data_IF_571617205563
#
_entry.id   IF_571617205563
#
_cell.length_a   1.000
_cell.length_b   1.000
_cell.length_c   1.000
_cell.angle_alpha   90.00
_cell.angle_beta   90.00
_cell.angle_gamma   90.00
#
_symmetry.space_group_name_H-M   'P 1'
#
loop_
_entity.id
_entity.type
_entity.pdbx_description
1 polymer ?
#
# COMPACT_ATOMS: atom_id res chain seq x y z
N UNK A 1 0.38 7.53 -14.45
CA UNK A 1 -1.49 7.45 -14.89
C UNK A 1 -2.43 7.48 -12.95
N UNK A 2 -3.40 8.04 -12.74
CA UNK A 2 -4.29 8.41 -11.95
C UNK A 2 -5.00 7.12 -11.58
N UNK A 3 -4.83 6.24 -10.90
CA UNK A 3 -5.83 5.09 -10.56
C UNK A 3 -7.17 5.51 -9.60
N UNK A 4 -6.73 7.16 -8.60
CA UNK A 4 -7.80 7.52 -7.81
C UNK A 4 -7.73 9.14 -8.48
N UNK A 5 -9.15 9.45 -8.31
CA UNK A 5 -9.60 10.96 -8.75
C UNK A 5 -8.04 11.98 -8.15
N UNK A 6 -7.65 12.67 -8.66
CA UNK A 6 -6.71 13.61 -8.16
C UNK A 6 -6.57 14.64 -7.22
N UNK A 7 -8.29 14.77 -6.37
CA UNK A 7 -8.67 15.48 -5.90
C UNK A 7 -9.08 14.69 -4.77
N UNK A 8 -8.64 13.20 -4.90
CA UNK A 8 -8.84 12.52 -3.48
C UNK A 8 -7.40 12.55 -3.02
N UNK A 9 -6.37 12.24 -4.13
CA UNK A 9 -4.99 12.37 -3.86
C UNK A 9 -4.92 13.76 -2.85
N UNK A 10 -5.18 14.56 -3.57
CA UNK A 10 -5.22 16.09 -3.03
C UNK A 10 -5.39 16.05 -1.68
N UNK A 11 -6.63 15.65 -1.01
CA UNK A 11 -7.32 15.56 0.37
C UNK A 11 -6.45 14.36 1.34
N UNK A 12 -6.10 13.43 0.69
CA UNK A 12 -4.87 12.38 1.73
C UNK A 12 -3.79 13.46 1.56
N UNK A 13 -3.25 14.09 0.85
CA UNK A 13 -1.36 14.70 0.89
C UNK A 13 -2.05 16.06 2.02
N UNK A 14 -3.46 16.76 2.02
CA UNK A 14 -3.48 18.00 2.27
C UNK A 14 -3.78 17.42 4.39
N UNK A 15 -4.18 16.00 4.70
CA UNK A 15 -4.34 15.43 5.98
C UNK A 15 -3.32 15.28 5.85
N UNK A 16 -2.44 14.20 5.42
CA UNK A 16 -0.94 14.31 5.91
C UNK A 16 0.07 14.96 6.23
N UNK A 17 0.14 16.08 5.13
CA UNK A 17 1.33 17.13 5.95
C UNK A 17 0.31 18.23 7.00
N UNK A 18 -0.57 17.95 6.87
CA UNK A 18 -1.45 19.06 8.72
C UNK A 18 -1.26 18.00 9.73
N UNK A 19 -1.13 16.84 9.47
CA UNK A 19 -1.07 15.98 10.79
C UNK A 19 0.54 15.77 11.29
N UNK A 20 1.15 15.45 9.92
CA UNK A 20 2.48 14.61 9.86
C UNK A 20 3.39 16.08 9.98
N UNK A 21 3.37 17.06 10.52
CA UNK A 21 4.36 18.26 10.08
C UNK A 21 5.73 17.84 10.00
N UNK A 22 6.55 17.18 10.57
CA UNK A 22 7.55 16.53 10.89
C UNK A 22 8.41 15.28 9.79
N UNK A 23 7.14 15.08 8.94
CA UNK A 23 7.78 14.41 7.54
C UNK A 23 8.14 15.00 6.36
N UNK A 24 9.50 15.13 5.53
CA UNK A 24 9.64 14.95 4.60
C UNK A 24 8.88 14.60 3.16
N UNK A 25 8.84 15.67 2.19
CA UNK A 25 8.18 15.05 0.80
C UNK A 25 8.31 15.64 -0.15
N UNK A 26 10.20 16.37 0.13
CA UNK A 26 11.05 16.74 -0.68
C UNK A 26 11.19 16.47 -1.94
N UNK A 27 12.00 14.87 -1.64
CA UNK A 27 12.19 13.67 -2.80
C UNK A 27 10.71 13.29 -3.05
N UNK A 28 9.84 13.43 -3.08
CA UNK A 28 8.67 12.55 -3.43
C UNK A 28 9.13 12.55 -5.06
N UNK A 29 9.36 13.63 -6.11
CA UNK A 29 9.42 13.91 -7.24
C UNK A 29 10.25 13.31 -8.33
N UNK A 30 11.63 13.01 -6.98
CA UNK A 30 13.33 12.72 -7.40
C UNK A 30 12.72 10.87 -7.63
N UNK A 31 12.12 10.08 -6.49
CA UNK A 31 12.04 9.10 -6.43
C UNK A 31 10.20 8.73 -7.56
N UNK A 32 9.39 9.62 -7.49
CA UNK A 32 8.82 9.31 -8.58
C UNK A 32 8.96 9.04 -10.13
N UNK A 33 10.45 10.16 -10.18
CA UNK A 33 11.24 10.04 -11.67
C UNK A 33 12.27 9.05 -11.57
N UNK A 34 12.39 8.50 -10.54
CA UNK A 34 13.63 7.24 -10.93
C UNK A 34 12.64 5.97 -11.47
N UNK A 35 11.53 6.05 -10.36
CA UNK A 35 10.51 4.60 -10.49
C UNK A 35 10.13 4.53 -12.37
N UNK A 36 10.09 5.76 -13.14
CA UNK A 36 9.88 6.31 -13.83
C UNK A 36 10.79 5.69 -14.96
N UNK A 37 11.69 5.82 -14.43
CA UNK A 37 12.92 5.38 -15.18
C UNK A 37 13.36 3.57 -15.27
N UNK A 38 13.26 3.50 -13.68
CA UNK A 38 13.51 1.83 -13.61
C UNK A 38 12.90 0.99 -14.81
N UNK A 39 11.51 1.56 -14.78
CA UNK A 39 10.12 0.54 -15.87
C UNK A 39 9.95 -0.68 -15.01
N UNK A 40 8.92 -0.56 -14.78
CA UNK A 40 8.43 -1.68 -14.50
C UNK A 40 6.96 -2.28 -15.05
N UNK A 41 6.23 -2.93 -14.78
CA UNK A 41 4.81 -3.71 -15.57
C UNK A 41 3.85 -2.71 -15.54
N UNK A 42 2.54 -2.61 -16.53
CA UNK A 42 1.31 -1.66 -15.91
C UNK A 42 0.80 -1.99 -15.26
N UNK A 43 -0.20 -1.30 -14.97
CA UNK A 43 -1.17 -1.42 -14.06
C UNK A 43 -1.99 -3.01 -14.28
N UNK A 44 -2.23 -3.31 -15.64
CA UNK A 44 -2.75 -4.03 -16.43
C UNK A 44 -2.46 -5.32 -15.93
N UNK A 45 -0.82 -5.85 -15.29
CA UNK A 45 -0.43 -7.02 -14.50
C UNK A 45 -1.44 -7.27 -13.09
N UNK A 46 -1.75 -5.82 -12.53
CA UNK A 46 -3.05 -6.12 -11.54
C UNK A 46 -4.28 -6.21 -11.68
N UNK A 47 -4.78 -5.71 -13.15
CA UNK A 47 -6.15 -5.92 -13.75
C UNK A 47 -6.55 -7.40 -13.53
N UNK A 48 -5.24 -8.36 -14.47
CA UNK A 48 -5.53 -9.73 -14.30
C UNK A 48 -5.85 -10.16 -13.09
N UNK A 49 -5.46 -9.87 -11.41
CA UNK A 49 -6.50 -11.05 -10.72
C UNK A 49 -8.00 -10.32 -10.61
N UNK A 50 -8.94 -11.35 -9.90
CA UNK A 50 -10.38 -11.17 -9.33
C UNK A 50 -10.17 -10.29 -8.03
N UNK A 51 -10.48 -8.92 -8.59
CA UNK A 51 -10.43 -8.30 -7.17
C UNK A 51 -11.47 -8.11 -6.78
N UNK A 52 -12.52 -8.64 -6.54
CA UNK A 52 -13.87 -9.02 -6.68
C UNK A 52 -13.71 -8.81 -4.98
N UNK A 53 -13.31 -9.47 -4.05
CA UNK A 53 -13.09 -9.78 -2.86
C UNK A 53 -11.81 -9.97 -2.38
N UNK A 54 -10.96 -8.61 -2.45
CA UNK A 54 -10.10 -8.51 -2.04
C UNK A 54 -9.70 -9.51 -0.36
N UNK A 55 -8.43 -9.82 -0.15
CA UNK A 55 -7.97 -9.90 1.07
C UNK A 55 -6.45 -9.18 1.83
N UNK A 56 -6.92 -7.66 2.71
CA UNK A 56 -5.37 -7.22 2.83
C UNK A 56 -5.01 -7.72 3.89
N UNK A 57 -3.75 -8.06 3.84
CA UNK A 57 -3.32 -8.59 5.69
C UNK A 57 -1.94 -7.37 5.37
N UNK A 58 -2.15 -6.71 6.92
CA UNK A 58 -1.40 -5.31 7.34
C UNK A 58 -1.18 -6.21 8.78
N UNK A 59 0.38 -5.83 9.05
CA UNK A 59 0.81 -6.07 10.27
C UNK A 59 0.56 -5.65 11.87
N UNK A 60 0.09 -6.34 12.48
CA UNK A 60 -0.10 -8.10 12.83
C UNK A 60 -1.59 -8.36 12.11
N UNK A 61 -1.52 -9.25 11.38
CA UNK A 61 -2.90 -9.83 10.92
C UNK A 61 -3.03 -11.02 11.48
N UNK A 62 -4.07 -11.13 12.25
CA UNK A 62 -4.38 -12.65 13.42
C UNK A 62 -5.25 -13.39 12.69
N UNK A 63 -5.26 -13.54 11.87
CA UNK A 63 -6.60 -14.47 10.84
C UNK A 63 -6.21 -14.45 9.20
N UNK A 64 -6.56 -15.63 9.22
CA UNK A 64 -6.49 -16.07 7.21
C UNK A 64 -8.17 -15.73 7.18
N UNK A 65 -8.30 -14.56 5.83
CA UNK A 65 -9.59 -14.23 4.89
C UNK A 65 -10.04 -15.61 4.38
N UNK A 66 -11.04 -16.59 4.54
CA UNK A 66 -11.48 -17.14 4.01
C UNK A 66 -12.39 -17.27 2.70
N UNK A 67 -12.14 -17.57 1.51
CA UNK A 67 -12.88 -17.15 0.23
C UNK A 67 -12.37 -15.92 -0.51
N UNK A 68 -11.32 -15.35 0.41
CA UNK A 68 -10.75 -14.28 -1.00
C UNK A 68 -10.09 -14.51 -2.46
N UNK A 69 -10.81 -13.69 -3.09
CA UNK A 69 -10.50 -14.06 -4.23
C UNK A 69 -8.89 -13.51 -5.18
N UNK A 70 -8.17 -12.37 -4.15
CA UNK A 70 -6.47 -12.05 -4.47
C UNK A 70 -6.33 -11.88 -3.10
N UNK A 71 -5.09 -12.21 -2.34
CA UNK A 71 -4.19 -11.70 -1.29
C UNK A 71 -3.53 -11.20 -1.36
N UNK A 72 -3.25 -10.14 -0.65
CA UNK A 72 -2.52 -8.50 -1.10
C UNK A 72 -1.98 -8.83 0.43
N UNK A 73 -0.65 -8.94 0.38
CA UNK A 73 0.42 -8.72 1.77
C UNK A 73 0.83 -6.96 2.11
N UNK A 74 0.94 -6.88 2.75
CA UNK A 74 1.60 -5.33 3.18
C UNK A 74 3.06 -5.40 3.58
N UNK A 75 4.01 -5.15 3.03
CA UNK A 75 5.18 -5.17 2.97
C UNK A 75 6.20 -6.40 2.81
N UNK A 76 7.12 -6.70 3.11
CA UNK A 76 7.85 -8.33 2.71
C UNK A 76 7.49 -8.67 4.23
N UNK A 77 7.69 -8.83 5.31
CA UNK A 77 7.35 -8.95 6.37
C UNK A 77 6.01 -9.92 5.93
N UNK A 78 5.03 -9.18 5.99
CA UNK A 78 3.39 -10.09 5.56
C UNK A 78 3.97 -11.19 4.70
N UNK A 79 4.08 -10.59 3.68
CA UNK A 79 4.68 -11.70 2.87
C UNK A 79 5.09 -13.15 3.29
N UNK A 80 5.96 -12.84 3.80
CA UNK A 80 6.69 -14.01 4.78
C UNK A 80 6.01 -14.76 5.64
N UNK A 81 5.09 -13.63 6.18
CA UNK A 81 4.44 -14.69 7.17
C UNK A 81 3.05 -15.09 7.21
N UNK A 82 2.39 -14.41 5.73
CA UNK A 82 1.51 -15.37 5.21
C UNK A 82 2.12 -16.44 3.92
N UNK A 83 3.18 -16.48 3.77
CA UNK A 83 3.95 -18.02 3.18
C UNK A 83 4.24 -18.83 4.29
N UNK A 84 4.39 -19.04 5.55
CA UNK A 84 4.53 -19.56 6.93
C UNK A 84 3.55 -19.92 6.74
N UNK A 85 2.01 -19.37 6.62
CA UNK A 85 0.83 -19.56 7.22
C UNK A 85 0.10 -20.99 5.69
N UNK A 86 1.28 -20.84 4.96
CA UNK A 86 0.68 -21.77 3.40
C UNK A 86 -0.31 -21.16 2.61
N UNK A 87 -0.50 -19.44 2.86
CA UNK A 87 -0.57 -19.01 1.49
C UNK A 87 0.17 -17.71 0.66
N UNK A 88 0.00 -18.04 -0.30
CA UNK A 88 1.34 -17.33 -1.03
C UNK A 88 0.62 -16.16 -1.49
N UNK A 89 0.94 -15.38 -0.85
CA UNK A 89 0.51 -13.55 -1.70
C UNK A 89 0.38 -13.34 -3.02
N UNK A 90 -0.71 -12.97 -3.57
CA UNK A 90 -0.78 -12.75 -5.10
C UNK A 90 0.12 -11.41 -5.27
N UNK A 91 -0.47 -10.13 -4.28
CA UNK A 91 0.23 -8.98 -4.39
C UNK A 91 0.85 -8.87 -3.47
N UNK A 92 1.80 -7.84 -3.59
CA UNK A 92 2.74 -7.52 -2.24
C UNK A 92 2.94 -5.78 -2.21
N UNK A 93 2.12 -5.05 -1.46
CA UNK A 93 2.24 -3.43 -1.38
C UNK A 93 3.20 -3.10 -0.25
N UNK A 94 3.96 -2.62 -1.07
CA UNK A 94 5.54 -1.77 -0.15
C UNK A 94 6.26 -1.07 -0.84
N UNK A 95 6.43 0.11 0.49
CA UNK A 95 7.48 1.18 -0.17
C UNK A 95 9.52 0.31 0.28
N UNK A 96 9.62 -0.88 0.58
CA UNK A 96 10.57 -1.48 0.56
C UNK A 96 11.30 -1.50 1.92
N UNK A 97 10.71 -0.93 2.89
CA UNK A 97 11.34 -0.41 4.35
C UNK A 97 12.20 -1.95 5.20
N UNK A 98 10.81 -2.61 4.80
CA UNK A 98 11.03 -3.88 5.64
C UNK A 98 11.10 -4.95 5.21
N UNK A 99 11.92 -5.96 5.28
CA UNK A 99 11.76 -7.25 4.47
C UNK A 99 12.11 -7.45 3.42
N UNK A 100 12.64 -6.02 2.60
CA UNK A 100 12.02 -6.04 1.40
C UNK A 100 12.53 -7.08 0.23
N UNK A 101 13.12 -8.48 0.68
CA UNK A 101 13.64 -9.37 0.01
C UNK A 101 12.65 -10.52 0.21
N UNK A 102 11.97 -10.47 1.12
CA UNK A 102 10.31 -10.79 0.77
C UNK A 102 9.90 -10.60 0.15
N UNK A 103 9.63 -9.38 0.29
CA UNK A 103 8.63 -8.95 -0.90
C UNK A 103 8.14 -9.84 -2.66
N UNK A 104 8.70 -10.13 -2.73
CA UNK A 104 9.72 -11.53 -3.83
C UNK A 104 8.85 -12.69 -3.89
N UNK A 105 8.33 -12.78 -2.71
CA UNK A 105 6.78 -14.04 -2.64
C UNK A 105 6.08 -13.60 -2.98
N UNK A 106 5.62 -12.52 -3.55
CA UNK A 106 4.13 -12.19 -4.15
C UNK A 106 4.39 -12.38 -5.52
N UNK A 107 3.41 -12.84 -6.38
CA UNK A 107 2.91 -12.54 -7.60
C UNK A 107 3.03 -11.17 -8.59
N UNK A 108 3.13 -10.43 -8.02
CA UNK A 108 3.56 -8.49 -8.52
C UNK A 108 3.47 -8.33 -7.04
N UNK A 109 4.59 -7.31 -7.44
CA UNK A 109 4.96 -6.17 -5.90
C UNK A 109 4.36 -4.93 -6.40
N UNK A 110 3.59 -4.32 -5.57
CA UNK A 110 3.46 -2.85 -5.94
C UNK A 110 4.51 -2.10 -4.71
N UNK A 111 5.68 -1.54 -5.38
CA UNK A 111 6.39 -0.67 -5.08
C UNK A 111 6.13 0.84 -4.99
N UNK A 112 5.69 1.52 -3.58
CA UNK A 112 5.59 2.50 -3.37
C UNK A 112 6.83 3.48 -3.63
N UNK A 113 7.26 4.48 -4.23
CA UNK A 113 8.36 5.33 -4.39
C UNK A 113 7.66 6.99 -4.19
N UNK A 114 8.48 7.20 -2.91
CA UNK A 114 8.82 8.15 -1.94
C UNK A 114 9.66 8.33 -1.50
N UNK A 115 10.26 9.61 -1.79
CA UNK A 115 11.39 10.33 -1.09
C UNK A 115 12.45 9.79 -0.02
N UNK A 116 11.85 9.23 0.99
CA UNK A 116 12.58 8.66 2.06
C UNK A 116 13.14 7.16 2.01
N UNK A 117 12.40 6.58 0.78
CA UNK A 117 12.76 5.45 0.20
C UNK A 117 13.55 4.82 -0.89
N UNK A 118 13.71 6.50 -1.62
CA UNK A 118 14.19 6.64 -3.07
C UNK A 118 15.71 5.87 -3.62
N UNK A 119 16.36 5.96 -1.95
CA UNK A 119 17.75 4.97 -2.05
C UNK A 119 17.38 3.49 -2.60
N UNK A 120 16.73 2.97 -2.16
CA UNK A 120 16.44 1.51 -1.98
C UNK A 120 15.69 1.15 -3.18
N UNK A 121 14.76 1.92 -4.49
CA UNK A 121 14.62 1.34 -5.50
C UNK A 121 15.31 1.15 -6.34
N UNK A 122 16.78 1.33 -6.31
CA UNK A 122 18.02 0.67 -7.07
C UNK A 122 18.42 -0.57 -6.98
N UNK A 123 18.42 -1.16 -5.44
CA UNK A 123 18.96 -1.88 -4.19
C UNK A 123 17.77 -3.17 -5.11
N UNK A 124 16.86 -2.80 -4.30
CA UNK A 124 15.42 -3.98 -4.21
C UNK A 124 14.56 -3.74 -5.80
N UNK A 125 14.66 -4.31 -6.74
CA UNK A 125 13.92 -4.81 -7.93
C UNK A 125 13.22 -5.99 -7.97
N UNK A 126 11.99 -5.75 -7.46
CA UNK A 126 11.77 -6.97 -7.60
C UNK A 126 11.32 -7.96 -9.17
N UNK A 127 11.30 -8.91 -10.19
CA UNK A 127 11.15 -8.79 -11.13
C UNK A 127 9.75 -8.90 -11.94
N UNK A 128 8.54 -9.00 -11.28
CA UNK A 128 7.36 -8.40 -11.56
C UNK A 128 6.90 -6.79 -11.01
N UNK A 129 7.37 -5.94 -10.90
CA UNK A 129 6.47 -5.06 -9.80
C UNK A 129 5.95 -4.15 -10.75
N UNK A 130 5.07 -3.35 -10.03
CA UNK A 130 4.69 -1.93 -10.81
C UNK A 130 4.84 -0.75 -9.88
N UNK A 131 5.40 -0.12 -10.34
CA UNK A 131 5.32 1.48 -9.06
C UNK A 131 4.51 2.38 -9.35
N UNK A 132 4.26 2.93 -7.84
CA UNK A 132 3.08 3.60 -7.55
C UNK A 132 4.07 5.13 -6.77
N UNK A 133 3.57 5.78 -6.53
CA UNK A 133 3.90 7.54 -6.21
C UNK A 133 2.92 8.03 -5.16
N UNK A 134 3.53 8.84 -4.55
CA UNK A 134 2.55 10.04 -4.15
C UNK A 134 2.64 11.33 -4.43
N UNK A 135 2.71 11.59 -5.63
CA UNK A 135 2.58 13.08 -6.36
C UNK A 135 2.01 12.94 -7.74
N UNK A 136 1.89 13.74 -9.00
CA UNK A 136 1.38 13.37 -9.91
C UNK A 136 2.54 12.66 -10.88
N UNK A 137 1.62 11.28 -10.99
CA UNK A 137 2.78 10.21 -11.85
C UNK A 137 3.03 10.73 -12.90
N UNK A 138 4.60 10.22 -12.80
CA UNK A 138 5.55 10.33 -14.39
C UNK A 138 4.79 9.45 -15.33
N UNK A 139 4.99 9.10 -16.88
CA UNK A 139 4.74 7.96 -17.25
C UNK A 139 5.61 6.43 -16.52
N UNK A 140 4.67 5.56 -16.84
CA UNK A 140 5.21 4.42 -15.86
C UNK A 140 4.78 3.86 -14.67
N UNK A 141 4.48 5.13 -14.25
CA UNK A 141 4.06 5.01 -12.32
C UNK A 141 2.44 5.61 -12.23
N UNK A 142 1.96 5.03 -11.04
CA UNK A 142 0.55 5.37 -10.64
C UNK A 142 0.17 5.70 -9.62
N UNK A 143 -0.58 6.78 -9.28
CA UNK A 143 -0.75 7.04 -7.63
C UNK A 143 -2.36 6.61 -7.63
N UNK A 144 -2.31 5.66 -6.76
CA UNK A 144 -3.29 4.92 -6.01
C UNK A 144 -4.17 5.44 -4.35
N UNK A 145 -3.66 6.68 -4.41
CA UNK A 145 -3.94 7.41 -3.07
C UNK A 145 -3.87 6.77 -2.07
N UNK A 146 -4.18 6.77 -0.42
CA UNK A 146 -3.51 6.36 0.49
C UNK A 146 -2.43 6.82 1.33
N UNK A 147 -1.71 6.77 2.40
CA UNK A 147 -0.77 6.99 2.85
C UNK A 147 0.21 5.95 3.07
N UNK A 148 -0.34 5.25 3.80
CA UNK A 148 0.43 3.96 4.52
C UNK A 148 0.98 3.10 3.82
N UNK A 149 1.35 1.86 3.36
CA UNK A 149 1.63 0.88 2.93
C UNK A 149 0.19 -0.13 2.87
N UNK A 150 -0.41 -0.21 4.10
CA UNK A 150 -1.66 -0.71 4.92
C UNK A 150 -2.67 -0.20 3.91
N UNK A 151 -3.25 1.60 3.94
CA UNK A 151 -3.93 1.98 3.14
C UNK A 151 -4.10 1.92 1.90
N UNK A 152 -2.64 1.91 1.24
CA UNK A 152 -2.58 2.37 -0.20
C UNK A 152 -3.06 1.05 -0.85
N UNK A 153 -2.84 -0.57 0.23
CA UNK A 153 -3.17 -1.33 -0.22
C UNK A 153 -4.81 -1.68 -0.47
N UNK A 154 -5.58 -0.91 0.28
CA UNK A 154 -6.94 -0.88 0.06
C UNK A 154 -7.27 0.05 -0.75
N UNK A 155 -6.69 1.13 -0.99
CA UNK A 155 -6.98 1.97 -2.01
C UNK A 155 -6.94 1.40 -3.45
N UNK A 156 -6.07 0.81 -3.33
CA UNK A 156 -5.20 -0.14 -5.11
C UNK A 156 -6.71 -0.98 -4.94
N UNK A 157 -7.11 -1.74 -4.32
CA UNK A 157 -8.29 -3.29 -4.36
C UNK A 157 -9.10 -2.14 -4.62
N UNK A 158 -9.39 -1.47 -3.80
CA UNK A 158 -10.72 -0.01 -4.62
C UNK A 158 -10.39 -0.13 -6.01
N UNK A 159 -9.46 0.20 -6.49
CA UNK A 159 -9.26 1.09 -7.81
C UNK A 159 -9.24 0.18 -8.90
N UNK A 160 -8.94 -0.91 -8.27
CA UNK A 160 -9.13 -2.44 -9.12
C UNK A 160 -10.62 -2.46 -9.35
N UNK A 161 -11.23 -2.32 -8.64
CA UNK A 161 -12.87 -3.02 -9.28
C UNK A 161 -13.27 -3.75 -7.95
N UNK A 162 -13.11 -3.70 -6.38
CA UNK A 162 -13.31 -4.13 -5.29
C UNK A 162 -14.58 -3.95 -5.32
N UNK A 163 -15.57 -4.75 -4.75
CA UNK A 163 -16.72 -5.15 -4.13
C UNK A 163 -16.89 -4.66 -2.76
N UNK A 164 -16.04 -5.81 -2.24
CA UNK A 164 -15.95 -5.84 -0.57
C UNK A 164 -14.55 -5.31 -0.32
N UNK A 165 -14.02 -5.49 0.40
CA UNK A 165 -12.25 -5.15 1.36
C UNK A 165 -12.62 -6.13 2.43
N UNK A 166 -11.76 -7.18 2.61
CA UNK A 166 -11.53 -8.03 4.41
C UNK A 166 -10.44 -7.46 4.10
N UNK A 167 -9.66 -6.90 5.80
CA UNK A 167 -8.34 -6.22 6.09
C UNK A 167 -8.50 -6.89 7.57
N UNK A 168 -7.38 -8.02 7.68
CA UNK A 168 -7.03 -8.31 8.56
C UNK A 168 -5.78 -7.65 9.32
N UNK A 169 -5.94 -7.69 10.37
CA UNK A 169 -4.58 -6.51 10.71
C UNK A 169 -4.60 -5.08 10.64
N UNK A 170 -5.24 -4.53 11.37
CA UNK A 170 -5.48 -2.81 11.82
C UNK A 170 -6.29 -2.28 12.84
N UNK A 171 -5.38 -2.18 13.77
CA UNK A 171 -6.08 -2.24 15.13
C UNK A 171 -5.96 -0.93 15.81
N UNK A 172 -6.17 0.13 15.91
CA UNK A 172 -6.44 1.25 15.87
C UNK A 172 -6.53 1.65 17.35
N UNK A 173 -7.51 1.13 18.05
CA UNK A 173 -7.83 0.69 19.70
C UNK A 173 -6.37 0.02 20.16
N UNK A 174 -5.58 -0.42 19.66
CA UNK A 174 -4.50 -1.17 20.54
C UNK A 174 -3.48 -0.16 20.87
N UNK A 175 -2.79 -0.03 22.23
CA UNK A 175 -1.73 1.00 22.91
C UNK A 175 -0.64 0.93 22.15
N UNK A 176 -0.29 1.79 21.14
CA UNK A 176 1.09 2.03 20.72
C UNK A 176 1.69 2.36 22.02
N UNK A 177 3.01 1.88 22.49
CA UNK A 177 3.69 2.11 23.22
C UNK A 177 3.96 3.67 22.97
N UNK A 178 4.05 4.36 24.82
CA UNK A 178 3.69 5.83 24.37
C UNK A 178 4.88 7.00 24.00
N UNK A 179 5.98 6.01 23.32
CA UNK A 179 7.13 6.67 22.79
C UNK A 179 7.18 7.06 21.04
N UNK A 180 5.90 6.41 20.49
CA UNK A 180 5.84 7.12 18.97
C UNK A 180 4.45 7.44 18.84
N UNK A 181 4.54 9.13 18.82
CA UNK A 181 3.85 10.06 18.41
C UNK A 181 3.55 10.36 16.83
N UNK A 182 5.16 10.38 15.71
CA UNK A 182 4.67 10.00 14.03
C UNK A 182 3.37 8.61 13.64
N UNK A 183 3.76 7.46 15.11
CA UNK A 183 3.23 6.38 13.82
C UNK A 183 1.97 6.43 14.83
N UNK A 184 1.82 7.08 16.11
CA UNK A 184 0.26 7.31 16.38
C UNK A 184 -0.56 7.74 15.30
N UNK A 185 0.17 9.11 15.08
CA UNK A 185 -0.17 10.34 13.65
C UNK A 185 -0.83 9.61 12.19
N UNK A 186 0.01 8.61 11.85
CA UNK A 186 0.17 8.16 10.81
C UNK A 186 -1.00 6.84 10.94
N UNK A 187 -1.17 6.33 12.25
CA UNK A 187 -2.00 5.24 12.22
C UNK A 187 -4.03 5.85 12.15
N UNK A 188 -3.98 7.10 12.72
CA UNK A 188 -5.05 7.88 12.68
C UNK A 188 -5.48 8.27 11.22
N UNK A 189 -4.38 8.90 10.47
CA UNK A 189 -4.54 9.11 9.10
C UNK A 189 -5.02 8.00 8.62
N UNK A 190 -4.28 7.31 8.43
CA UNK A 190 -4.54 5.72 8.17
C UNK A 190 -6.13 5.41 8.36
N UNK A 191 -6.59 5.54 9.85
CA UNK A 191 -7.59 5.01 10.17
C UNK A 191 -8.91 5.88 9.32
N UNK A 192 -8.49 7.85 9.21
CA UNK A 192 -9.37 8.44 8.99
C UNK A 192 -9.52 8.30 7.17
N UNK A 193 -8.80 7.66 6.49
CA UNK A 193 -8.36 7.58 5.11
C UNK A 193 -9.26 6.32 4.30
N UNK A 194 -8.93 5.10 5.36
CA UNK A 194 -10.13 3.51 5.39
C UNK A 194 -11.45 3.83 5.90
N UNK A 195 -12.04 4.74 6.82
CA UNK A 195 -13.05 5.09 7.56
C UNK A 195 -13.99 5.99 6.16
N UNK A 196 -13.36 6.52 5.31
CA UNK A 196 -13.40 7.52 3.81
C UNK A 196 -14.03 6.72 2.86
N UNK A 197 -12.64 5.94 2.82
CA UNK A 197 -12.97 4.66 1.71
C UNK A 197 -14.26 3.71 2.00
N UNK A 198 -14.25 3.28 3.42
CA UNK A 198 -15.81 2.49 3.53
C UNK A 198 -17.17 3.26 3.17
N UNK A 199 -17.20 4.15 2.45
CA UNK A 199 -18.05 5.06 2.03
C UNK A 199 -18.52 5.13 1.04
N UNK A 200 -17.83 4.07 0.46
CA UNK A 200 -17.91 4.04 -1.48
C UNK A 200 -17.33 2.57 -1.24
N UNK A 201 -17.49 1.77 -0.32
CA UNK A 201 -17.18 0.39 -0.51
C UNK A 201 -16.98 -0.42 0.81
N UNK A 202 -17.47 -1.88 0.97
CA UNK A 202 -17.70 -1.75 2.46
C UNK A 202 -16.53 -2.95 2.57
N UNK A 203 -16.20 -2.30 3.51
CA UNK A 203 -14.36 -2.86 4.55
C UNK A 203 -15.02 -3.88 5.73
N UNK A 204 -14.85 -5.13 5.67
CA UNK A 204 -14.60 -5.50 6.91
C UNK A 204 -13.18 -5.86 7.55
N UNK A 205 -13.37 -5.45 8.45
CA UNK A 205 -12.01 -5.57 9.86
C UNK A 205 -12.26 -6.79 10.54
N UNK A 206 -10.90 -7.68 10.67
CA UNK A 206 -11.36 -8.93 11.14
C UNK A 206 -9.37 -8.71 12.35
#
# INVERSE_FOLDING_TARGET
MWLVDPLEWQHHMALARALLPELSFSRDGEAALLASRLGGLSVDALAAFDWSRPAVYMPPFRALVEGASVSVAVEGFTARRLAEAGVRPDVVVTDLDYEPASAGLGSVVVVHAHGDNVDLLPLYRPPRRVYTVQVPPPPGTYNVGGFTDGDRAAYLAYAMGAREIAISGFYPDVPIKRRDSVKARKLALAGALLARLSRVVPIRFL
#
